data_IF_895706865000
#
_entry.id   IF_895706865000
#
_cell.length_a   1.000
_cell.length_b   1.000
_cell.length_c   1.000
_cell.angle_alpha   90.00
_cell.angle_beta   90.00
_cell.angle_gamma   90.00
#
_symmetry.space_group_name_H-M   'P 1'
#
loop_
_entity.id
_entity.type
_entity.pdbx_description
1 polymer ?
#
# COMPACT_ATOMS: atom_id res chain seq x y z
N UNK A 1 20.14 -8.55 -15.20
CA UNK A 1 19.02 -7.12 -14.43
C UNK A 1 20.08 -6.82 -12.90
N UNK A 2 20.52 -5.64 -12.85
CA UNK A 2 20.72 -4.96 -11.42
C UNK A 2 19.72 -5.68 -10.43
N UNK A 3 20.32 -5.62 -9.10
CA UNK A 3 19.92 -6.20 -7.68
C UNK A 3 19.06 -4.68 -7.65
N UNK A 4 17.60 -5.10 -7.40
CA UNK A 4 16.39 -3.77 -7.07
C UNK A 4 17.30 -3.32 -5.45
N UNK A 5 17.31 -1.94 -5.46
CA UNK A 5 17.57 -0.87 -4.42
C UNK A 5 16.79 -2.15 -3.05
N UNK A 6 15.39 -2.03 -3.26
CA UNK A 6 15.02 -2.88 -2.24
C UNK A 6 15.57 -4.11 -1.38
N UNK A 7 16.20 -4.71 -2.57
CA UNK A 7 16.80 -6.56 -2.21
C UNK A 7 18.16 -5.89 -1.73
N UNK A 8 18.73 -5.17 -2.39
CA UNK A 8 20.55 -4.74 -1.56
C UNK A 8 19.92 -4.29 -0.13
N UNK A 9 18.98 -3.54 -0.04
CA UNK A 9 18.66 -2.73 1.83
C UNK A 9 18.06 -3.92 2.41
N UNK A 10 17.36 -4.62 1.57
CA UNK A 10 17.32 -5.85 2.50
C UNK A 10 18.02 -6.90 2.84
N UNK A 11 18.96 -7.15 2.07
CA UNK A 11 20.24 -8.36 2.50
C UNK A 11 21.36 -7.11 3.12
N UNK A 12 21.20 -6.17 3.17
CA UNK A 12 22.25 -5.58 4.22
C UNK A 12 21.31 -5.57 5.29
N UNK A 13 20.51 -4.98 5.81
CA UNK A 13 19.67 -4.95 6.65
C UNK A 13 19.66 -6.42 7.56
N UNK A 14 19.50 -7.69 6.67
CA UNK A 14 19.41 -8.82 7.58
C UNK A 14 21.23 -9.29 7.85
N UNK A 15 21.77 -9.12 6.68
CA UNK A 15 23.05 -9.25 7.60
C UNK A 15 23.80 -8.44 9.01
N UNK A 16 23.25 -7.05 9.03
CA UNK A 16 23.19 -6.52 10.19
C UNK A 16 22.28 -7.19 11.40
N UNK A 17 21.43 -7.27 11.25
CA UNK A 17 20.52 -8.45 12.33
C UNK A 17 21.04 -9.31 12.70
N UNK A 18 21.40 -10.11 11.45
CA UNK A 18 22.81 -11.69 11.71
C UNK A 18 24.09 -11.34 12.68
N UNK A 19 24.18 -9.99 12.54
CA UNK A 19 25.64 -9.29 13.58
C UNK A 19 25.01 -9.50 14.91
N UNK A 20 23.96 -9.06 15.21
CA UNK A 20 23.39 -8.63 16.71
C UNK A 20 23.18 -7.02 17.04
N UNK A 21 23.27 -6.35 15.68
CA UNK A 21 22.56 -5.17 15.40
C UNK A 21 21.39 -4.85 15.32
N UNK A 22 20.76 -3.81 15.98
CA UNK A 22 19.34 -3.06 16.53
C UNK A 22 18.88 -2.49 15.54
N UNK A 23 18.46 -2.55 14.58
CA UNK A 23 17.83 -1.74 13.12
C UNK A 23 16.36 -1.54 13.29
N UNK A 24 16.21 -0.45 13.01
CA UNK A 24 15.18 0.10 13.18
C UNK A 24 14.91 -0.29 11.54
N UNK A 25 13.44 -1.01 11.41
CA UNK A 25 12.75 -1.70 10.34
C UNK A 25 11.94 -0.88 10.13
N UNK A 26 12.47 0.25 8.87
CA UNK A 26 11.44 1.54 8.37
C UNK A 26 11.07 1.41 6.81
N UNK A 27 11.45 0.31 6.40
CA UNK A 27 11.94 -0.01 4.86
C UNK A 27 10.89 -1.36 4.80
N UNK A 28 10.35 -2.10 4.98
CA UNK A 28 9.34 -2.89 4.64
C UNK A 28 8.04 -2.76 5.31
N UNK A 29 6.73 -2.90 4.25
CA UNK A 29 5.74 -2.25 4.61
C UNK A 29 4.15 -2.92 4.30
N UNK A 30 4.46 -3.97 5.08
CA UNK A 30 3.37 -4.78 5.67
C UNK A 30 2.44 -4.51 6.94
N UNK A 31 0.95 -4.53 6.90
CA UNK A 31 0.22 -4.00 7.81
C UNK A 31 0.62 -4.75 9.36
N UNK A 32 1.30 -6.09 9.71
CA UNK A 32 2.18 -6.47 10.46
C UNK A 32 0.81 -6.88 11.35
N UNK A 33 -0.29 -6.34 11.92
CA UNK A 33 -1.56 -6.67 12.76
C UNK A 33 -1.98 -8.07 12.92
N UNK A 34 -2.17 -8.56 13.80
CA UNK A 34 -2.80 -10.22 14.17
C UNK A 34 -3.81 -9.88 13.17
N UNK A 35 -4.49 -11.03 12.87
CA UNK A 35 -5.24 -11.15 12.07
C UNK A 35 -6.72 -11.92 13.30
N UNK A 36 -7.97 -11.09 13.13
CA UNK A 36 -9.00 -11.11 14.15
C UNK A 36 -9.07 -12.59 13.82
N UNK A 37 -9.36 -13.04 15.49
CA UNK A 37 -9.93 -14.63 15.58
C UNK A 37 -10.91 -15.12 14.78
N UNK A 38 -12.19 -14.16 14.75
CA UNK A 38 -13.67 -14.65 14.03
C UNK A 38 -13.18 -14.53 12.61
N UNK A 39 -11.57 -13.47 11.93
CA UNK A 39 -11.55 -13.88 10.47
C UNK A 39 -10.74 -15.75 10.40
N UNK A 40 -10.34 -16.09 11.42
CA UNK A 40 -9.65 -17.39 11.62
C UNK A 40 -10.62 -18.55 11.58
N UNK A 41 -11.67 -18.01 12.55
CA UNK A 41 -13.10 -18.64 12.44
C UNK A 41 -13.34 -19.19 11.32
N UNK A 42 -13.73 -18.32 10.67
CA UNK A 42 -14.70 -18.38 9.44
C UNK A 42 -13.41 -19.04 8.22
N UNK A 43 -12.01 -18.86 8.65
CA UNK A 43 -10.89 -19.50 7.42
C UNK A 43 -11.59 -20.77 7.82
N UNK A 44 -11.26 -21.35 9.14
CA UNK A 44 -10.96 -22.93 9.47
C UNK A 44 -12.24 -23.52 9.34
N UNK A 45 -13.75 -22.90 9.30
CA UNK A 45 -14.76 -23.39 8.86
C UNK A 45 -14.93 -23.55 7.56
N UNK A 46 -14.34 -22.43 6.50
CA UNK A 46 -14.51 -22.45 5.16
C UNK A 46 -13.28 -24.01 4.51
N UNK A 47 -12.48 -24.46 5.60
CA UNK A 47 -11.09 -25.09 4.99
C UNK A 47 -11.79 -26.65 4.39
N UNK A 48 -12.56 -27.02 4.99
CA UNK A 48 -13.69 -28.26 4.25
C UNK A 48 -13.30 -27.93 2.44
N UNK A 49 -13.82 -27.09 1.80
CA UNK A 49 -14.24 -26.35 0.54
C UNK A 49 -12.72 -26.58 -0.39
N UNK A 50 -12.70 -28.04 -0.25
CA UNK A 50 -11.57 -28.45 -1.31
C UNK A 50 -11.85 -28.13 -2.93
N UNK A 51 -12.87 -28.14 -3.68
CA UNK A 51 -13.38 -27.84 -5.04
C UNK A 51 -12.75 -26.93 -5.71
N UNK A 52 -12.42 -27.31 -7.18
CA UNK A 52 -12.40 -25.13 -7.96
C UNK A 52 -13.52 -24.56 -7.65
N UNK A 53 -13.48 -23.30 -7.71
CA UNK A 53 -14.59 -21.90 -7.64
C UNK A 53 -14.42 -21.67 -9.03
N UNK A 54 -15.14 -20.77 -9.42
CA UNK A 54 -15.46 -19.84 -10.38
C UNK A 54 -14.16 -19.13 -10.94
N UNK A 55 -13.59 -18.79 -12.00
CA UNK A 55 -12.62 -18.15 -12.30
C UNK A 55 -12.79 -16.81 -11.93
N UNK A 56 -14.02 -16.05 -12.22
CA UNK A 56 -14.06 -14.65 -11.88
C UNK A 56 -14.31 -14.69 -10.18
N UNK A 57 -14.25 -15.91 -9.64
CA UNK A 57 -14.33 -15.92 -7.93
C UNK A 57 -16.14 -16.45 -7.62
N UNK A 58 -16.14 -16.64 -6.37
CA UNK A 58 -17.63 -17.41 -5.80
C UNK A 58 -18.91 -15.77 -6.18
N UNK A 59 -19.63 -16.29 -6.92
CA UNK A 59 -20.76 -15.61 -6.87
C UNK A 59 -20.98 -14.59 -5.40
N UNK A 60 -21.05 -15.10 -4.52
CA UNK A 60 -21.30 -14.60 -2.81
C UNK A 60 -20.07 -13.71 -2.43
N UNK A 61 -18.82 -14.48 -3.04
CA UNK A 61 -17.85 -13.32 -3.21
C UNK A 61 -18.04 -12.13 -3.66
N UNK A 62 -18.31 -12.05 -5.09
CA UNK A 62 -18.69 -10.60 -6.09
C UNK A 62 -19.68 -9.83 -5.78
N UNK A 63 -20.97 -10.43 -4.77
CA UNK A 63 -22.04 -10.10 -4.48
C UNK A 63 -21.63 -9.32 -3.17
N UNK A 64 -20.98 -9.74 -2.01
CA UNK A 64 -20.14 -9.25 -0.74
C UNK A 64 -19.73 -7.90 -1.57
N UNK A 65 -18.25 -7.61 -2.35
CA UNK A 65 -17.60 -6.64 -2.90
C UNK A 65 -18.52 -5.69 -3.67
N UNK A 66 -19.55 -5.99 -4.46
CA UNK A 66 -19.98 -5.33 -4.95
C UNK A 66 -20.94 -4.51 -4.03
N UNK A 67 -21.50 -4.58 -2.80
CA UNK A 67 -21.93 -4.27 -1.33
C UNK A 67 -21.21 -3.69 -0.89
N UNK A 68 -19.86 -3.38 -0.83
CA UNK A 68 -18.59 -2.60 -0.46
C UNK A 68 -18.41 -1.37 -0.72
N UNK A 69 -18.21 -1.73 -2.38
CA UNK A 69 -18.60 -0.05 -2.98
C UNK A 69 -19.62 0.25 -3.00
N UNK A 70 -21.29 -0.22 -3.07
CA UNK A 70 -22.07 0.59 -2.87
C UNK A 70 -21.79 0.95 -1.81
N UNK A 71 -21.78 0.69 -0.72
CA UNK A 71 -21.58 1.23 1.17
C UNK A 71 -20.63 2.48 0.69
N UNK A 72 -20.16 3.03 -0.72
CA UNK A 72 -18.71 3.71 -0.81
C UNK A 72 -19.09 4.57 -1.67
N UNK A 73 -20.62 4.32 -2.07
CA UNK A 73 -21.12 5.49 -2.99
C UNK A 73 -20.87 5.07 -4.54
N UNK A 74 -20.65 3.83 -4.43
CA UNK A 74 -20.04 3.42 -5.58
C UNK A 74 -21.04 1.92 -6.45
N UNK A 75 -22.50 2.13 -6.73
CA UNK A 75 -23.31 1.40 -7.33
C UNK A 75 -22.40 0.43 -8.15
N UNK A 76 -22.55 -0.95 -7.68
CA UNK A 76 -21.55 -1.76 -8.51
C UNK A 76 -22.31 -3.36 -8.37
N UNK A 77 -22.65 -3.83 -9.54
CA UNK A 77 -23.45 -5.12 -9.96
C UNK A 77 -22.11 -6.36 -9.97
N UNK A 78 -22.48 -7.35 -9.31
CA UNK A 78 -21.79 -8.47 -8.76
C UNK A 78 -20.90 -8.48 -10.43
N UNK A 79 -21.74 -8.93 -11.40
CA UNK A 79 -21.23 -9.37 -12.91
C UNK A 79 -20.00 -8.41 -13.06
N UNK A 80 -19.85 -7.07 -12.56
CA UNK A 80 -18.64 -6.48 -12.97
C UNK A 80 -17.07 -6.83 -12.00
N UNK A 81 -17.76 -7.73 -11.03
CA UNK A 81 -16.13 -7.72 -10.08
C UNK A 81 -15.62 -8.83 -10.56
N UNK A 82 -14.15 -8.87 -10.44
CA UNK A 82 -13.63 -10.14 -10.31
C UNK A 82 -12.74 -9.93 -9.06
N UNK A 83 -12.28 -11.28 -9.01
CA UNK A 83 -11.59 -12.11 -7.87
C UNK A 83 -10.37 -12.11 -8.13
N UNK A 84 -9.06 -12.32 -7.37
CA UNK A 84 -8.03 -12.76 -8.01
C UNK A 84 -6.80 -13.21 -6.54
N UNK A 85 -6.22 -13.77 -6.79
CA UNK A 85 -5.03 -14.16 -5.73
C UNK A 85 -4.03 -12.85 -5.09
N UNK A 86 -5.12 -11.68 -4.75
CA UNK A 86 -4.64 -10.79 -4.24
C UNK A 86 -4.94 -9.26 -5.31
N UNK A 87 -4.83 -7.83 -5.22
CA UNK A 87 -5.20 -7.33 -5.93
C UNK A 87 -3.41 -7.23 -6.90
N UNK A 88 -2.43 -7.31 -6.82
CA UNK A 88 -1.25 -7.12 -7.78
C UNK A 88 -1.70 -8.57 -8.85
N UNK A 89 -1.70 -9.40 -8.80
CA UNK A 89 -1.93 -10.26 -10.05
C UNK A 89 -3.63 -9.69 -10.89
N UNK A 90 -4.68 -8.61 -10.24
CA UNK A 90 -5.61 -8.41 -10.75
C UNK A 90 -5.13 -6.92 -11.29
N UNK A 91 -4.11 -6.06 -10.94
CA UNK A 91 -3.98 -5.20 -11.64
C UNK A 91 -2.62 -5.65 -13.05
N UNK A 92 -2.19 -6.78 -12.94
CA UNK A 92 -1.19 -7.17 -13.60
C UNK A 92 -2.01 -7.83 -14.79
N UNK A 93 -3.37 -8.45 -15.41
CA UNK A 93 -4.13 -8.58 -16.04
C UNK A 93 -5.01 -7.28 -16.55
N UNK A 94 -5.12 -6.35 -15.89
CA UNK A 94 -5.79 -5.37 -16.22
C UNK A 94 -4.75 -4.74 -17.44
N UNK A 95 -3.75 -4.72 -16.69
CA UNK A 95 -2.19 -3.75 -17.87
C UNK A 95 -2.27 -4.90 -18.99
N UNK A 96 -2.45 -5.99 -18.97
CA UNK A 96 -2.23 -7.03 -20.00
C UNK A 96 -3.36 -6.66 -20.89
N UNK A 97 -4.79 -6.74 -20.24
CA UNK A 97 -6.02 -6.72 -21.10
C UNK A 97 -6.12 -5.18 -22.13
N UNK A 98 -5.74 -4.40 -21.12
CA UNK A 98 -5.77 -2.82 -21.73
C UNK A 98 -4.06 -2.18 -22.63
N UNK A 99 -4.02 -2.48 -23.53
CA UNK A 99 -2.32 -2.59 -24.28
C UNK A 99 -2.51 -1.17 -24.76
N UNK A 100 -1.34 -0.49 -24.56
CA UNK A 100 -0.78 0.64 -24.16
C UNK A 100 0.47 0.70 -23.16
N UNK A 101 0.61 2.88 -23.28
CA UNK A 101 2.18 2.77 -22.77
C UNK A 101 0.91 3.23 -20.91
N UNK A 102 1.60 3.80 -20.09
CA UNK A 102 1.32 3.23 -18.83
C UNK A 102 1.64 4.84 -17.87
N UNK A 103 1.14 5.74 -17.92
CA UNK A 103 1.52 7.08 -17.23
C UNK A 103 1.47 6.63 -15.69
N UNK A 104 2.89 6.97 -15.11
CA UNK A 104 2.46 6.90 -13.01
C UNK A 104 3.06 7.79 -12.85
N UNK A 105 2.49 8.36 -11.76
CA UNK A 105 2.59 9.41 -10.70
C UNK A 105 4.43 9.11 -10.07
N UNK A 106 5.13 10.50 -9.44
CA UNK A 106 6.05 10.27 -8.81
C UNK A 106 5.63 11.16 -7.61
N UNK A 107 5.91 10.26 -6.56
CA UNK A 107 6.17 8.54 -6.50
C UNK A 107 5.42 7.85 -6.40
N UNK A 108 5.23 6.54 -7.29
CA UNK A 108 4.57 5.48 -7.34
C UNK A 108 4.84 3.67 -6.68
N UNK A 109 4.21 2.89 -6.85
CA UNK A 109 4.42 1.56 -5.86
C UNK A 109 5.02 1.05 -6.99
N UNK A 110 6.25 0.97 -6.60
CA UNK A 110 7.49 -0.08 -7.56
C UNK A 110 6.79 -1.12 -8.32
N UNK A 111 6.01 -1.80 -7.77
CA UNK A 111 5.59 -2.92 -8.93
C UNK A 111 4.73 -2.34 -10.35
N UNK A 112 4.67 -1.35 -9.90
CA UNK A 112 3.29 -0.57 -11.19
C UNK A 112 4.14 -0.54 -12.95
N UNK A 113 5.34 0.26 -12.53
CA UNK A 113 6.28 0.32 -13.71
C UNK A 113 6.85 -1.14 -13.75
N UNK A 114 7.31 -2.22 -12.97
CA UNK A 114 7.69 -3.61 -13.41
C UNK A 114 6.67 -3.97 -13.75
N UNK A 115 5.75 -4.41 -13.64
CA UNK A 115 4.28 -5.08 -14.23
C UNK A 115 4.30 -4.02 -16.05
N UNK A 116 4.23 -2.94 -15.78
CA UNK A 116 4.51 -2.49 -17.30
C UNK A 116 5.25 -2.91 -18.37
N UNK A 117 6.65 -2.70 -17.39
CA UNK A 117 7.88 -3.28 -17.84
C UNK A 117 8.03 -4.86 -18.67
N UNK A 118 7.43 -5.87 -17.75
CA UNK A 118 7.24 -7.20 -17.69
C UNK A 118 6.09 -7.32 -19.37
N UNK A 119 5.40 -6.58 -20.11
CA UNK A 119 4.63 -6.43 -20.77
C UNK A 119 4.80 -5.65 -21.81
N UNK A 120 6.54 -5.31 -21.88
CA UNK A 120 7.37 -4.69 -22.93
C UNK A 120 6.18 -3.00 -23.25
N UNK A 121 5.88 -2.25 -22.14
CA UNK A 121 4.83 -1.27 -21.84
C UNK A 121 5.80 -0.04 -21.84
N UNK A 122 5.91 1.04 -22.57
CA UNK A 122 6.26 2.19 -22.21
C UNK A 122 5.86 2.93 -20.88
N UNK A 123 6.78 3.04 -19.71
CA UNK A 123 6.17 3.97 -18.31
C UNK A 123 6.55 5.38 -18.48
N UNK A 124 5.79 6.35 -19.16
CA UNK A 124 5.73 8.27 -18.92
C UNK A 124 5.88 7.94 -17.14
N UNK A 125 6.54 8.29 -16.76
CA UNK A 125 6.42 8.80 -14.85
C UNK A 125 6.18 10.23 -15.04
N UNK A 126 4.96 10.54 -14.93
CA UNK A 126 4.36 12.20 -13.85
C UNK A 126 4.56 12.97 -13.37
N UNK A 127 4.74 13.78 -12.85
CA UNK A 127 4.79 14.62 -11.77
C UNK A 127 3.05 14.67 -10.48
N UNK A 128 3.79 14.20 -9.34
CA UNK A 128 2.32 14.50 -8.78
C UNK A 128 1.60 15.87 -8.75
N UNK A 129 0.41 15.97 -8.86
CA UNK A 129 0.17 17.44 -8.88
C UNK A 129 0.08 17.90 -7.69
N UNK A 130 0.54 19.12 -7.18
CA UNK A 130 0.15 19.57 -5.89
C UNK A 130 -1.25 19.94 -5.28
N UNK A 131 -1.39 19.32 -3.94
CA UNK A 131 -2.80 19.32 -3.51
C UNK A 131 -3.22 18.04 -3.39
N UNK A 132 -4.61 17.74 -2.59
CA UNK A 132 -4.99 16.71 -1.98
C UNK A 132 -6.02 16.58 -2.43
N UNK A 133 -6.98 14.96 -2.58
CA UNK A 133 -8.25 14.96 -2.29
C UNK A 133 -8.88 14.96 -3.65
N UNK A 134 -9.95 15.56 -3.41
CA UNK A 134 -11.31 15.31 -4.53
C UNK A 134 -10.71 16.02 -5.86
N UNK A 135 -10.03 17.38 -5.33
CA UNK A 135 -9.95 18.48 -6.38
C UNK A 135 -8.66 18.00 -7.34
N UNK A 136 -7.43 17.02 -6.77
CA UNK A 136 -6.63 16.18 -8.11
C UNK A 136 -7.70 15.23 -8.21
N UNK A 137 -8.19 14.25 -7.90
CA UNK A 137 -8.62 13.33 -8.59
C UNK A 137 -9.98 13.51 -9.38
N UNK A 138 -10.70 15.04 -9.81
CA UNK A 138 -11.63 15.24 -10.97
C UNK A 138 -10.52 15.84 -12.14
N UNK A 139 -9.11 16.67 -12.14
CA UNK A 139 -8.25 16.68 -12.75
C UNK A 139 -7.74 16.23 -13.25
N UNK A 140 -7.28 14.82 -12.82
CA UNK A 140 -7.00 13.36 -13.29
C UNK A 140 -7.85 12.90 -14.33
N UNK A 141 -9.38 12.76 -14.16
CA UNK A 141 -10.32 12.16 -14.65
C UNK A 141 -10.53 13.08 -16.23
N UNK A 142 -10.55 14.13 -15.86
CA UNK A 142 -10.83 15.29 -16.62
C UNK A 142 -9.69 14.93 -18.01
N UNK A 143 -7.97 14.74 -17.63
CA UNK A 143 -7.65 14.48 -18.42
C UNK A 143 -7.53 13.10 -18.82
N UNK A 144 -7.77 11.90 -18.22
CA UNK A 144 -8.06 10.78 -18.71
C UNK A 144 -9.33 11.10 -19.52
N UNK A 145 -10.26 11.99 -19.63
CA UNK A 145 -11.52 11.92 -20.62
C UNK A 145 -11.05 12.34 -22.06
N UNK A 146 -10.18 13.52 -21.59
CA UNK A 146 -9.65 14.01 -22.87
C UNK A 146 -8.89 13.21 -23.97
N UNK A 147 -7.71 12.31 -23.13
CA UNK A 147 -6.86 11.59 -24.08
C UNK A 147 -7.80 10.06 -24.01
N UNK A 148 -8.67 9.69 -23.29
CA UNK A 148 -9.20 8.46 -23.73
C UNK A 148 -8.40 7.41 -23.00
N UNK A 149 -7.77 7.91 -22.06
CA UNK A 149 -7.34 6.92 -20.68
C UNK A 149 -8.03 6.49 -19.87
N UNK A 150 -7.57 4.72 -19.59
CA UNK A 150 -7.60 3.68 -18.71
C UNK A 150 -7.60 4.80 -17.45
N UNK A 151 -8.25 4.97 -16.40
CA UNK A 151 -8.04 4.91 -15.00
C UNK A 151 -7.89 3.90 -14.45
N UNK A 152 -6.51 3.44 -14.20
CA UNK A 152 -6.47 2.22 -13.01
C UNK A 152 -6.47 2.82 -11.36
N UNK A 153 -7.35 2.85 -10.64
CA UNK A 153 -7.63 3.32 -9.06
C UNK A 153 -7.34 1.97 -8.02
N UNK A 154 -6.02 1.81 -7.52
CA UNK A 154 -5.55 1.03 -6.41
C UNK A 154 -6.01 1.45 -5.48
N UNK A 155 -7.14 1.24 -4.65
CA UNK A 155 -7.83 1.74 -3.82
C UNK A 155 -7.64 1.03 -2.06
N UNK A 156 -6.56 -0.32 -2.85
CA UNK A 156 -6.02 -0.74 -1.22
C UNK A 156 -5.99 -0.29 0.15
N UNK A 157 -5.91 0.82 0.17
CA UNK A 157 -5.91 1.63 1.95
C UNK A 157 -6.62 2.64 1.71
N UNK A 158 -7.85 2.51 1.10
CA UNK A 158 -8.92 3.58 1.28
C UNK A 158 -9.56 3.43 2.70
N UNK A 159 -9.40 2.28 3.50
CA UNK A 159 -10.31 1.85 4.35
C UNK A 159 -9.20 2.46 5.91
N UNK A 160 -8.09 2.88 5.72
CA UNK A 160 -6.84 3.14 6.02
C UNK A 160 -7.00 4.44 6.50
N UNK A 161 -7.69 5.81 6.21
CA UNK A 161 -7.64 7.19 6.09
C UNK A 161 -7.65 7.38 7.94
N UNK A 162 -6.37 7.90 8.50
CA UNK A 162 -6.51 7.92 9.61
C UNK A 162 -7.49 8.71 10.24
N UNK A 163 -8.52 10.04 9.77
CA UNK A 163 -9.56 10.48 9.67
C UNK A 163 -11.27 9.99 9.20
N UNK A 164 -11.67 9.32 9.06
CA UNK A 164 -12.97 8.87 8.46
C UNK A 164 -14.17 9.81 8.22
N UNK A 165 -13.81 10.95 8.47
CA UNK A 165 -14.90 12.06 8.32
C UNK A 165 -13.91 12.75 7.03
N UNK A 166 -12.59 11.91 6.55
CA UNK A 166 -11.87 12.89 5.09
C UNK A 166 -12.97 12.61 4.31
N UNK A 167 -13.39 13.59 3.29
CA UNK A 167 -14.40 13.07 2.18
C UNK A 167 -13.16 12.86 1.50
N UNK A 168 -13.44 11.28 0.66
CA UNK A 168 -12.78 10.51 -0.41
C UNK A 168 -14.01 10.44 -1.11
N UNK A 169 -13.19 10.78 -2.73
CA UNK A 169 -13.36 10.28 -3.98
C UNK A 169 -13.02 9.68 -5.09
N UNK A 170 -13.75 8.58 -5.23
CA UNK A 170 -13.28 7.48 -6.51
C UNK A 170 -12.70 8.26 -7.42
N UNK A 171 -11.84 8.46 -8.41
CA UNK A 171 -12.02 8.63 -9.89
C UNK A 171 -13.27 7.66 -10.73
N UNK A 172 -13.68 6.73 -9.86
CA UNK A 172 -14.89 5.98 -10.59
C UNK A 172 -16.09 6.52 -10.29
N UNK A 173 -16.41 7.49 -9.21
CA UNK A 173 -17.41 8.36 -9.17
C UNK A 173 -17.22 9.84 -10.26
N UNK A 174 -16.69 9.78 -10.66
CA UNK A 174 -16.08 10.77 -11.87
C UNK A 174 -16.18 10.36 -13.40
N UNK A 175 -15.33 9.36 -13.77
CA UNK A 175 -15.20 8.48 -14.85
C UNK A 175 -15.78 7.31 -15.12
N UNK A 176 -16.85 6.64 -14.34
CA UNK A 176 -16.94 5.62 -14.31
C UNK A 176 -16.72 4.55 -15.25
N UNK A 177 -16.65 5.18 -16.53
CA UNK A 177 -16.96 4.27 -17.62
C UNK A 177 -15.28 4.24 -18.51
N UNK A 178 -14.26 4.34 -17.47
CA UNK A 178 -13.26 4.48 -17.61
C UNK A 178 -12.04 4.35 -16.65
N UNK A 179 -12.85 4.10 -15.20
CA UNK A 179 -12.21 3.68 -14.31
C UNK A 179 -12.27 2.26 -13.29
N UNK A 180 -11.09 1.14 -14.04
CA UNK A 180 -10.84 0.41 -13.03
C UNK A 180 -10.67 0.47 -11.41
N UNK A 181 -11.47 -0.29 -10.35
CA UNK A 181 -11.19 -0.12 -9.07
C UNK A 181 -10.31 -1.69 -8.54
N UNK A 182 -9.11 -1.32 -7.91
CA UNK A 182 -8.93 -2.60 -7.57
C UNK A 182 -8.97 -2.22 -5.42
N UNK A 183 -9.47 -3.46 -5.24
CA UNK A 183 -8.96 -3.63 -3.54
C UNK A 183 -9.13 -4.85 -2.94
N UNK A 184 -8.56 -5.47 -1.70
CA UNK A 184 -8.77 -6.34 -1.11
C UNK A 184 -8.75 -6.25 0.67
N UNK A 185 -8.21 -6.99 1.04
CA UNK A 185 -8.41 -7.21 2.51
C UNK A 185 -6.94 -7.24 3.02
N UNK A 186 -6.14 -7.35 2.10
CA UNK A 186 -4.30 -7.31 2.63
C UNK A 186 -3.77 -5.85 3.23
N UNK A 187 -5.04 -4.77 3.67
CA UNK A 187 -4.41 -3.63 4.60
C UNK A 187 -4.79 -3.42 5.38
N UNK A 188 -6.12 -3.41 5.72
CA UNK A 188 -7.66 -3.09 6.31
C UNK A 188 -7.64 -4.38 7.41
N UNK A 189 -7.71 -5.65 6.94
CA UNK A 189 -7.83 -6.64 7.95
C UNK A 189 -6.05 -7.10 8.24
N UNK A 190 -5.30 -7.22 7.67
CA UNK A 190 -3.83 -7.63 7.56
C UNK A 190 -3.90 -8.70 7.02
N UNK A 191 -5.16 -8.84 6.52
CA UNK A 191 -4.76 -10.57 5.61
C UNK A 191 -3.53 -10.55 4.13
N UNK A 192 -2.84 -10.54 4.61
CA UNK A 192 -1.35 -10.01 3.89
C UNK A 192 -0.89 -11.58 3.16
N UNK A 193 -1.16 -12.25 3.49
CA UNK A 193 -0.46 -13.50 3.29
C UNK A 193 -2.24 -14.54 2.93
N UNK A 194 -3.21 -14.13 2.90
CA UNK A 194 -4.48 -14.70 2.62
C UNK A 194 -4.39 -14.39 0.75
N UNK A 195 -3.77 -13.32 0.25
CA UNK A 195 -3.85 -13.40 -1.28
C UNK A 195 -5.18 -13.46 -2.06
N UNK A 196 -5.93 -12.94 -0.99
CA UNK A 196 -7.37 -12.12 -1.82
C UNK A 196 -7.24 -10.37 -1.97
N UNK A 197 -7.76 -10.36 -3.78
CA UNK A 197 -8.16 -9.19 -4.41
C UNK A 197 -9.65 -8.68 -4.86
N UNK A 198 -10.20 -8.08 -5.10
CA UNK A 198 -11.22 -8.08 -5.93
C UNK A 198 -10.78 -6.44 -7.21
N UNK A 199 -11.16 -6.28 -8.02
CA UNK A 199 -11.16 -5.88 -8.78
C UNK A 199 -12.68 -5.30 -9.50
N UNK A 200 -13.56 -4.20 -9.59
CA UNK A 200 -14.47 -3.68 -10.21
C UNK A 200 -13.79 -2.83 -11.89
N UNK A 201 -14.44 -3.57 -12.98
CA UNK A 201 -15.04 -3.09 -14.20
C UNK A 201 -15.45 -2.03 -14.29
N UNK A 202 -14.97 -1.19 -15.10
CA UNK A 202 -15.35 -0.07 -15.44
C UNK A 202 -17.12 -0.35 -15.89
N UNK A 203 -18.17 0.81 -16.38
CA UNK A 203 -19.28 0.32 -16.59
C UNK A 203 -19.59 0.27 -18.20
N UNK A 204 -20.41 0.35 -18.42
CA UNK A 204 -20.42 -0.39 -20.25
C UNK A 204 -19.65 -1.07 -21.29
N UNK A 205 -19.43 -1.03 -22.28
CA UNK A 205 -18.72 -1.45 -23.28
C UNK A 205 -17.02 -2.12 -22.90
N UNK A 206 -16.75 -1.20 -22.51
CA UNK A 206 -15.34 -1.52 -22.29
C UNK A 206 -14.77 -1.87 -21.16
N UNK A 207 -15.83 -1.88 -19.98
CA UNK A 207 -15.63 -2.92 -19.06
C UNK A 207 -15.78 -4.45 -19.01
N UNK A 208 -16.91 -4.44 -20.03
CA UNK A 208 -17.44 -5.99 -20.71
C UNK A 208 -15.97 -6.67 -21.01
N UNK A 209 -15.87 -6.10 -21.74
CA UNK A 209 -14.20 -6.58 -22.86
C UNK A 209 -13.59 -7.00 -21.45
N UNK A 210 -12.78 -5.79 -20.71
CA UNK A 210 -12.00 -6.22 -19.67
C UNK A 210 -12.32 -7.14 -18.27
N UNK A 211 -13.70 -6.94 -18.50
CA UNK A 211 -13.76 -8.42 -17.40
C UNK A 211 -13.46 -9.51 -18.26
N UNK A 212 -14.44 -9.75 -18.96
CA UNK A 212 -14.00 -11.00 -20.06
C UNK A 212 -12.28 -11.36 -20.32
N UNK A 213 -11.55 -10.56 -20.72
CA UNK A 213 -10.32 -10.30 -21.08
C UNK A 213 -9.57 -11.14 -19.70
N UNK A 214 -9.79 -10.19 -18.52
CA UNK A 214 -9.40 -10.41 -17.10
C UNK A 214 -9.42 -11.57 -16.70
N UNK A 215 -10.99 -12.00 -16.74
CA UNK A 215 -11.54 -13.90 -16.34
C UNK A 215 -10.62 -14.69 -17.23
N UNK A 216 -10.32 -14.58 -19.09
CA UNK A 216 -9.55 -15.17 -19.76
C UNK A 216 -7.98 -15.26 -19.37
N UNK A 217 -7.65 -14.18 -18.88
CA UNK A 217 -5.98 -14.49 -18.44
C UNK A 217 -6.14 -15.10 -17.04
N UNK A 218 -6.75 -15.05 -16.04
CA UNK A 218 -7.25 -15.64 -14.76
C UNK A 218 -7.16 -17.16 -15.16
N UNK A 219 -8.18 -17.95 -16.20
CA UNK A 219 -8.21 -19.47 -16.10
C UNK A 219 -6.57 -19.94 -16.36
N UNK A 220 -5.98 -19.40 -17.05
CA UNK A 220 -4.81 -19.47 -17.63
C UNK A 220 -3.48 -19.19 -16.51
N UNK A 221 -3.52 -18.57 -15.40
CA UNK A 221 -2.46 -17.84 -14.80
C UNK A 221 -2.40 -18.58 -13.41
N UNK A 222 -4.43 -18.85 -12.93
CA UNK A 222 -4.42 -18.52 -11.27
C UNK A 222 -5.50 -19.50 -11.16
N UNK A 223 -5.73 -19.84 -12.44
CA UNK A 223 -7.49 -20.71 -12.08
C UNK A 223 -8.66 -20.19 -11.17
N UNK A 224 -8.70 -19.80 -10.09
CA UNK A 224 -9.85 -19.17 -9.31
C UNK A 224 -9.04 -19.02 -8.26
N UNK A 225 -8.76 -17.75 -7.65
CA UNK A 225 -8.27 -17.79 -5.98
C UNK A 225 -8.69 -19.22 -4.98
N UNK A 226 -7.97 -19.20 -3.73
CA UNK A 226 -8.10 -20.54 -2.46
C UNK A 226 -9.79 -20.09 -2.11
N UNK A 227 -10.16 -21.40 -2.57
CA UNK A 227 -11.70 -21.38 -2.03
C UNK A 227 -12.07 -20.96 -0.86
N UNK A 228 -11.21 -21.27 0.23
CA UNK A 228 -11.79 -21.38 1.86
C UNK A 228 -10.99 -19.75 2.00
N UNK A 229 -10.44 -19.16 1.52
CA UNK A 229 -10.01 -17.73 1.53
C UNK A 229 -11.40 -16.78 0.90
N UNK A 230 -11.82 -17.11 -0.23
CA UNK A 230 -13.08 -16.74 -0.74
C UNK A 230 -14.23 -16.26 -0.12
N UNK A 231 -14.52 -17.78 0.42
CA UNK A 231 -15.91 -18.05 1.74
C UNK A 231 -15.72 -16.63 3.19
N UNK A 232 -14.36 -16.97 3.76
CA UNK A 232 -13.91 -15.82 4.75
C UNK A 232 -13.98 -14.48 4.23
N UNK A 233 -13.50 -14.15 2.92
CA UNK A 233 -13.67 -12.91 2.36
C UNK A 233 -15.04 -12.10 2.04
N UNK A 234 -16.18 -13.51 1.76
CA UNK A 234 -17.52 -12.91 2.27
C UNK A 234 -17.92 -12.38 2.73
N UNK A 235 -17.78 -12.66 4.27
CA UNK A 235 -18.47 -12.45 5.51
C UNK A 235 -17.43 -10.73 5.83
N UNK A 236 -16.02 -11.39 5.44
CA UNK A 236 -15.40 -9.96 5.45
C UNK A 236 -15.68 -8.53 4.69
N UNK A 237 -16.09 -8.97 3.24
CA UNK A 237 -16.47 -7.85 2.82
C UNK A 237 -18.10 -7.84 3.15
N UNK A 238 -18.85 -8.20 3.76
CA UNK A 238 -20.20 -7.85 4.10
C UNK A 238 -19.95 -6.72 6.09
N UNK A 239 -18.95 -6.68 5.73
CA UNK A 239 -18.32 -5.49 6.73
C UNK A 239 -18.95 -5.93 8.06
N UNK A 240 -18.91 -7.07 8.70
CA UNK A 240 -19.55 -7.21 10.27
C UNK A 240 -18.78 -6.02 11.08
N UNK A 241 -19.52 -5.86 12.20
CA UNK A 241 -19.54 -4.67 13.76
C UNK A 241 -17.87 -4.98 13.92
N UNK A 242 -17.56 -6.18 14.49
CA UNK A 242 -16.53 -6.65 14.55
C UNK A 242 -15.18 -6.47 13.90
N UNK A 243 -15.68 -6.73 12.84
CA UNK A 243 -14.11 -6.02 11.97
C UNK A 243 -14.22 -4.69 11.63
N UNK A 244 -15.09 -3.85 10.98
CA UNK A 244 -15.36 -2.39 11.08
C UNK A 244 -14.35 -1.71 12.36
N UNK A 245 -14.84 -2.27 13.48
CA UNK A 245 -14.08 -1.75 14.88
C UNK A 245 -12.67 -2.13 14.62
N UNK A 246 -12.37 -3.11 14.36
CA UNK A 246 -10.86 -3.48 14.11
C UNK A 246 -10.58 -2.92 13.45
N UNK A 247 -10.81 -2.65 12.14
CA UNK A 247 -10.38 -1.32 11.34
C UNK A 247 -10.45 0.22 11.86
N UNK A 248 -11.00 0.51 12.83
CA UNK A 248 -10.97 1.67 13.61
C UNK A 248 -10.03 1.43 14.34
N UNK A 249 -9.59 0.59 15.08
CA UNK A 249 -8.38 0.63 16.53
C UNK A 249 -7.53 0.44 15.86
N UNK A 250 -7.19 0.36 14.16
CA UNK A 250 -5.98 0.13 13.80
C UNK A 250 -5.92 1.79 12.72
N UNK A 251 -6.63 2.21 12.43
CA UNK A 251 -6.46 3.41 11.93
C UNK A 251 -5.53 4.59 12.77
N UNK A 252 -6.32 4.41 14.51
CA UNK A 252 -6.13 4.84 15.54
C UNK A 252 -4.08 4.57 15.97
N UNK A 253 -4.48 3.74 15.58
CA UNK A 253 -2.58 2.93 15.91
C UNK A 253 -1.52 3.44 14.95
N UNK A 254 -1.96 3.17 13.16
CA UNK A 254 -1.50 3.84 12.30
C UNK A 254 -1.33 5.10 12.03
N UNK A 255 -2.38 6.12 12.83
CA UNK A 255 -2.25 7.41 12.55
C UNK A 255 -1.21 7.88 13.78
N UNK A 256 -1.19 7.43 15.20
CA UNK A 256 -0.64 8.26 16.31
C UNK A 256 0.57 7.91 16.18
N UNK A 257 1.05 6.47 15.37
CA UNK A 257 2.74 6.40 14.85
C UNK A 257 3.49 7.00 13.66
N UNK A 258 2.71 7.04 12.83
CA UNK A 258 2.55 7.38 11.70
C UNK A 258 3.57 8.78 11.66
N UNK A 259 2.48 9.54 12.31
CA UNK A 259 2.32 10.99 13.05
C UNK A 259 3.78 11.60 13.76
N UNK A 260 3.81 10.34 14.74
CA UNK A 260 5.16 10.50 15.56
C UNK A 260 6.68 10.40 14.77
N UNK A 261 6.31 9.80 13.80
CA UNK A 261 7.56 9.72 12.95
C UNK A 261 7.82 10.67 12.51
N UNK A 262 6.57 11.23 11.36
CA UNK A 262 6.67 12.39 10.61
C UNK A 262 6.92 13.84 11.27
N UNK A 263 6.74 13.65 12.79
CA UNK A 263 6.87 14.73 13.67
C UNK A 263 8.52 14.86 13.85
N UNK A 264 8.90 13.80 14.09
CA UNK A 264 10.54 13.33 14.06
C UNK A 264 11.49 13.57 12.81
N UNK A 265 10.80 13.32 11.90
CA UNK A 265 11.15 13.78 10.33
C UNK A 265 11.64 15.27 10.08
N UNK A 266 10.38 15.73 10.23
CA UNK A 266 10.04 17.60 10.47
C UNK A 266 11.08 18.31 11.46
N UNK A 267 11.41 17.63 12.39
CA UNK A 267 12.01 18.14 13.94
C UNK A 267 13.61 18.39 13.31
N UNK A 268 14.05 17.39 12.63
CA UNK A 268 15.16 16.81 12.20
C UNK A 268 15.24 17.77 10.65
N UNK A 269 14.19 18.42 9.88
CA UNK A 269 14.18 19.72 9.03
C UNK A 269 13.92 18.70 7.71
N UNK A 270 13.50 17.53 7.92
CA UNK A 270 12.87 16.95 6.48
C UNK A 270 11.42 18.06 6.27
N UNK A 271 11.49 18.13 4.82
CA UNK A 271 9.79 18.26 4.27
C UNK A 271 9.31 17.05 4.46
N UNK A 272 7.79 17.26 5.12
CA UNK A 272 6.77 15.83 4.97
C UNK A 272 5.79 16.29 5.32
N UNK A 273 5.20 15.67 3.91
CA UNK A 273 3.91 15.76 4.43
C UNK A 273 2.91 15.31 5.31
N UNK A 274 2.15 15.49 6.01
CA UNK A 274 1.39 14.85 7.21
C UNK A 274 0.38 13.92 6.59
N UNK A 275 0.95 12.55 7.33
CA UNK A 275 -0.01 11.54 7.18
C UNK A 275 -1.34 11.42 7.33
N UNK A 276 -2.24 11.12 5.89
CA UNK A 276 -3.33 11.13 6.40
C UNK A 276 -4.10 9.73 6.41
N UNK A 277 -3.38 8.75 5.97
CA UNK A 277 -3.73 7.46 5.71
C UNK A 277 -2.79 6.36 6.03
N UNK A 278 -2.76 5.05 5.49
CA UNK A 278 -2.25 4.21 6.48
C UNK A 278 -0.89 4.21 6.91
N UNK A 279 0.34 3.97 6.62
CA UNK A 279 1.38 3.84 7.77
C UNK A 279 2.77 4.14 7.12
N UNK A 280 2.40 4.95 6.07
CA UNK A 280 3.76 5.39 4.95
C UNK A 280 3.98 6.61 5.13
N UNK A 281 5.40 7.41 5.25
CA UNK A 281 6.14 8.41 5.14
C UNK A 281 6.70 8.65 4.00
N UNK A 282 6.92 9.88 3.17
CA UNK A 282 7.83 10.37 2.05
C UNK A 282 8.74 11.82 2.76
N UNK A 283 9.10 11.81 4.11
CA UNK A 283 10.55 13.08 4.14
C UNK A 283 11.24 13.20 3.05
N UNK A 284 11.66 14.28 2.56
CA UNK A 284 12.33 14.83 1.02
C UNK A 284 13.42 15.89 2.35
N UNK A 285 14.77 15.51 1.99
CA UNK A 285 15.92 15.73 3.07
C UNK A 285 16.71 16.76 1.47
N UNK A 286 16.19 17.03 0.73
CA UNK A 286 16.66 18.11 -0.80
C UNK A 286 17.43 18.87 -0.09
N UNK A 287 16.12 20.07 0.44
CA UNK A 287 16.76 21.21 0.91
C UNK A 287 17.87 21.68 2.37
N UNK A 288 18.69 19.99 2.33
CA UNK A 288 19.69 19.74 2.88
C UNK A 288 21.47 19.12 2.02
N UNK A 289 20.71 19.28 0.81
CA UNK A 289 21.69 18.52 -0.13
C UNK A 289 23.38 19.25 0.16
N UNK A 290 23.04 20.30 0.21
CA UNK A 290 24.97 20.53 0.16
C UNK A 290 25.55 20.28 1.40
N UNK A 291 25.03 20.42 2.39
CA UNK A 291 25.18 20.07 3.75
C UNK A 291 25.32 18.68 4.24
N UNK A 292 24.60 17.82 2.95
CA UNK A 292 24.47 16.22 3.24
C UNK A 292 25.40 15.92 2.21
N UNK A 293 26.12 16.21 1.10
CA UNK A 293 27.37 16.25 0.39
C UNK A 293 28.51 16.81 0.74
N UNK A 294 28.51 17.90 1.75
CA UNK A 294 29.98 18.34 2.17
C UNK A 294 30.14 17.23 3.32
N UNK A 295 29.31 17.24 4.49
CA UNK A 295 29.14 16.15 5.71
C UNK A 295 29.55 14.49 5.68
N UNK A 296 28.80 14.52 4.37
CA UNK A 296 28.29 12.37 3.94
C UNK A 296 28.76 12.17 3.12
N UNK A 297 28.69 12.95 2.14
CA UNK A 297 29.05 12.68 0.14
C UNK A 297 28.09 11.81 0.14
N UNK A 298 26.86 12.65 0.56
CA UNK A 298 25.55 11.80 -0.40
C UNK A 298 25.01 12.73 -1.28
N UNK A 299 24.87 12.27 -2.35
CA UNK A 299 24.76 13.02 -3.57
C UNK A 299 22.75 12.33 -4.05
N UNK A 300 22.68 11.36 -3.76
CA UNK A 300 20.90 10.64 -4.18
C UNK A 300 20.86 9.99 -2.89
N UNK A 301 18.98 10.22 -3.38
CA UNK A 301 18.13 9.05 -1.94
C UNK A 301 18.70 8.46 -1.75
N UNK A 302 19.38 7.40 -2.71
CA UNK A 302 19.91 6.27 -2.61
C UNK A 302 21.28 6.14 -1.67
N UNK A 303 22.14 6.78 -1.58
CA UNK A 303 23.04 7.14 -1.01
C UNK A 303 22.63 7.78 0.72
N UNK A 304 21.65 8.38 0.42
CA UNK A 304 21.03 8.43 2.21
C UNK A 304 20.40 7.63 2.68
N UNK A 305 19.80 6.78 1.57
CA UNK A 305 19.20 5.34 2.43
C UNK A 305 20.40 4.35 3.18
N UNK A 306 21.67 4.07 2.35
CA UNK A 306 23.22 3.53 2.44
C UNK A 306 23.13 4.41 3.58
N UNK A 307 23.57 5.28 4.05
CA UNK A 307 23.78 6.27 5.14
C UNK A 307 23.43 5.63 6.15
N UNK A 308 22.02 6.20 6.52
CA UNK A 308 20.99 5.70 7.50
C UNK A 308 20.98 4.30 7.50
N UNK A 309 21.51 3.28 7.07
CA UNK A 309 21.28 1.96 7.10
C UNK A 309 22.95 1.76 8.04
N UNK A 310 23.91 2.23 7.33
CA UNK A 310 25.22 1.80 7.78
C UNK A 310 25.76 2.41 8.88
N UNK A 311 25.32 3.92 9.05
CA UNK A 311 25.81 4.59 10.18
C UNK A 311 25.04 4.42 12.00
N UNK A 312 23.62 4.72 11.07
CA UNK A 312 22.63 4.69 12.12
C UNK A 312 21.67 3.70 12.66
N UNK A 313 21.81 2.48 11.64
CA UNK A 313 21.17 1.13 11.98
C UNK A 313 19.34 1.50 11.51
N UNK A 314 19.26 2.31 10.74
CA UNK A 314 17.82 2.45 9.72
C UNK A 314 17.59 2.25 8.68
N UNK A 315 16.95 1.09 8.25
CA UNK A 315 16.63 0.66 7.60
C UNK A 315 15.73 1.45 6.86
N UNK A 316 15.95 1.96 5.49
CA UNK A 316 14.87 3.21 4.70
C UNK A 316 15.17 2.05 3.45
N UNK A 317 13.58 3.09 2.56
CA UNK A 317 14.28 2.89 1.14
C UNK A 317 14.14 4.25 0.20
N UNK A 318 14.95 4.22 -0.62
CA UNK A 318 15.02 5.67 -1.50
C UNK A 318 13.96 5.72 -2.26
N UNK A 319 13.61 7.29 -2.27
CA UNK A 319 12.47 7.44 -3.52
C UNK A 319 12.97 6.85 -4.79
N UNK A 320 13.85 6.91 -5.20
CA UNK A 320 13.92 6.56 -6.53
C UNK A 320 13.83 5.17 -7.05
N UNK A 321 13.43 4.22 -5.83
CA UNK A 321 13.19 2.97 -5.80
C UNK A 321 11.30 3.06 -6.32
N UNK A 322 10.73 4.30 -5.91
CA UNK A 322 9.33 4.65 -6.43
C UNK A 322 9.31 5.24 -7.64
N UNK A 323 9.85 5.67 -8.65
CA UNK A 323 10.45 6.70 -9.79
C UNK A 323 10.78 7.78 -9.76
N UNK A 324 10.74 8.06 -8.06
CA UNK A 324 11.16 9.60 -8.20
C UNK A 324 12.96 10.18 -8.57
N UNK A 325 12.60 11.12 -9.19
CA UNK A 325 14.69 11.87 -9.61
C UNK A 325 15.70 11.08 -8.46
N UNK A 326 16.78 10.40 -9.09
CA UNK A 326 17.77 10.08 -8.10
C UNK A 326 18.27 11.58 -7.30
N UNK A 327 18.68 12.45 -7.99
CA UNK A 327 18.66 13.49 -6.53
C UNK A 327 18.42 14.09 -6.00
N UNK A 328 16.49 13.59 -6.01
CA UNK A 328 16.10 13.92 -4.57
C UNK A 328 16.16 13.13 -3.37
N UNK A 329 16.42 13.84 -2.37
CA UNK A 329 17.25 13.45 -1.42
C UNK A 329 15.92 12.60 -0.63
N UNK A 330 14.88 12.09 -0.82
CA UNK A 330 13.77 11.61 -0.42
C UNK A 330 13.97 9.70 0.22
N UNK A 331 13.20 9.67 0.97
CA UNK A 331 12.74 8.10 1.29
C UNK A 331 11.54 7.70 2.13
N UNK A 332 11.27 6.87 1.30
CA UNK A 332 9.96 5.81 1.74
C UNK A 332 10.13 5.41 2.80
N UNK A 333 9.54 5.60 3.83
CA UNK A 333 8.86 5.03 5.20
C UNK A 333 8.24 4.10 5.51
N UNK A 334 8.09 3.13 6.15
CA UNK A 334 6.98 2.05 6.40
C UNK A 334 7.23 2.45 8.22
N UNK A 335 6.01 2.76 9.14
CA UNK A 335 6.00 2.82 10.37
C UNK A 335 5.54 1.46 10.91
N UNK A 336 4.85 0.22 10.20
CA UNK A 336 3.96 -0.27 10.69
C UNK A 336 4.89 -1.69 11.54
N UNK A 337 6.14 -1.33 11.08
CA UNK A 337 6.63 -2.37 12.00
C UNK A 337 7.13 -2.19 13.17
N UNK A 338 6.80 -1.13 13.66
CA UNK A 338 7.60 -0.60 15.05
C UNK A 338 6.25 -1.10 15.95
N UNK A 339 5.12 -1.20 15.75
CA UNK A 339 4.16 -1.50 16.33
C UNK A 339 4.46 -2.63 17.38
N UNK A 340 5.98 -3.85 17.41
CA UNK A 340 6.01 -4.99 18.54
C UNK A 340 7.11 -5.27 17.66
N UNK A 341 7.82 -5.17 16.74
CA UNK A 341 8.78 -6.16 16.24
C UNK A 341 8.71 -7.39 15.60
N UNK A 342 7.42 -7.87 15.10
CA UNK A 342 7.09 -9.01 14.93
C UNK A 342 6.82 -10.03 16.10
N UNK A 343 6.31 -9.21 17.68
CA UNK A 343 6.05 -9.82 18.61
C UNK A 343 4.22 -9.50 18.23
N UNK A 344 3.27 -10.77 18.44
CA UNK A 344 2.20 -11.04 18.32
C UNK A 344 1.35 -10.36 19.19
N UNK A 345 1.92 -10.22 20.18
CA UNK A 345 1.30 -9.96 21.98
C UNK A 345 1.63 -8.37 21.80
N UNK A 346 2.57 -8.22 21.94
CA UNK A 346 2.57 -6.30 21.48
C UNK A 346 2.16 -5.72 20.78
N UNK A 347 1.82 -6.55 19.47
CA UNK A 347 1.18 -5.87 18.40
C UNK A 347 -0.49 -5.35 18.61
N UNK A 348 -0.68 -7.01 19.74
CA UNK A 348 -2.32 -6.62 19.61
C UNK A 348 -2.71 -5.13 21.11
N UNK A 349 -1.70 -5.40 21.97
CA UNK A 349 -1.14 -4.44 22.72
C UNK A 349 -1.27 -3.15 22.58
N UNK A 350 -0.61 -2.84 21.25
CA UNK A 350 -0.59 -1.54 20.88
C UNK A 350 -1.84 -1.39 19.96
N UNK A 351 -2.70 -2.26 19.73
CA UNK A 351 -3.69 -1.98 18.93
C UNK A 351 -5.23 -1.43 20.17
N UNK A 352 -5.08 -1.77 21.19
CA UNK A 352 -5.92 -1.98 22.16
C UNK A 352 -5.30 -0.73 23.38
N UNK A 353 -4.33 0.07 22.50
CA UNK A 353 -3.51 0.88 23.62
C UNK A 353 -4.25 2.25 23.23
N UNK A 354 -4.88 2.99 24.19
CA UNK A 354 -5.17 4.67 23.54
C UNK A 354 -3.89 5.99 23.17
N UNK A 355 -2.45 5.37 23.32
CA UNK A 355 -1.83 6.60 23.57
C UNK A 355 -0.76 5.20 23.34
N UNK A 356 -0.69 4.69 21.87
CA UNK A 356 0.56 3.44 21.97
C UNK A 356 1.63 4.43 21.26
N UNK A 357 1.65 5.22 20.92
CA UNK A 357 3.76 5.81 21.08
C UNK A 357 3.94 6.14 22.62
N UNK A 358 3.80 5.80 23.69
CA UNK A 358 4.10 5.89 25.13
C UNK A 358 4.29 4.31 25.41
N UNK A 359 3.74 3.66 24.50
CA UNK A 359 4.35 1.78 24.54
C UNK A 359 5.68 1.98 24.85
N UNK A 360 6.62 1.38 26.22
CA UNK A 360 7.83 0.72 25.93
C UNK A 360 8.43 0.48 24.64
N UNK A 361 8.06 -0.71 24.05
CA UNK A 361 8.75 -0.81 22.85
C UNK A 361 8.66 0.08 22.02
N UNK A 362 7.52 0.49 21.30
CA UNK A 362 7.69 1.88 20.06
C UNK A 362 8.09 2.94 20.51
N UNK A 363 8.18 3.75 21.82
CA UNK A 363 8.72 5.09 22.12
C UNK A 363 10.31 4.78 22.16
N UNK A 364 10.99 3.46 22.40
CA UNK A 364 12.41 2.70 22.26
C UNK A 364 12.60 3.12 20.67
N UNK A 365 11.59 2.84 20.07
CA UNK A 365 11.85 2.82 18.22
C UNK A 365 11.63 4.22 18.29
N UNK A 366 10.94 4.88 18.14
CA UNK A 366 11.10 6.53 18.21
C UNK A 366 11.96 7.47 18.97
N UNK A 367 12.61 6.66 19.53
CA UNK A 367 13.89 7.88 20.63
C UNK A 367 15.22 7.15 19.31
N UNK A 368 15.48 5.84 19.24
CA UNK A 368 16.42 5.37 18.31
C UNK A 368 16.38 6.22 17.01
N UNK A 369 14.88 6.56 16.22
CA UNK A 369 14.91 7.35 15.14
C UNK A 369 14.97 8.86 15.47
N UNK A 370 15.33 9.35 16.86
CA UNK A 370 15.22 10.91 17.10
C UNK A 370 17.11 10.76 17.18
N UNK A 371 17.76 9.88 17.82
CA UNK A 371 18.78 9.76 17.80
C UNK A 371 19.69 9.60 16.21
N UNK A 372 19.22 9.10 15.62
CA UNK A 372 19.68 8.98 14.24
C UNK A 372 19.41 10.20 13.49
N UNK A 373 18.47 11.01 13.86
CA UNK A 373 18.15 12.00 12.95
C UNK A 373 18.88 13.25 12.98
N UNK A 374 19.45 13.30 14.73
CA UNK A 374 20.18 14.80 15.59
C UNK A 374 21.43 14.07 14.78
N UNK A 375 21.77 12.92 14.88
CA UNK A 375 23.30 12.63 14.27
C UNK A 375 24.00 12.62 12.81
N UNK A 376 22.41 12.95 11.93
CA UNK A 376 22.59 12.90 10.24
C UNK A 376 22.60 14.68 10.19
N UNK A 377 21.92 15.31 10.65
CA UNK A 377 22.26 17.17 10.50
C UNK A 377 22.70 17.63 11.74
N UNK A 378 23.86 17.46 12.64
CA UNK A 378 24.11 17.87 14.50
C UNK A 378 23.20 18.86 14.27
N UNK A 379 21.68 18.47 15.01
CA UNK A 379 21.10 19.57 15.51
C UNK A 379 20.47 18.61 16.99
#
# INVERSE_FOLDING_TARGET
MPISATLAINQLTAAKVAAGRDVLPLGFGEAGLPVHPELVAALVSAAPSGAYGPVAGLPALREAAAGYWTRRRLPTEAEKVVAGPGSKPLLYAVLRANPGAVALPRPSWVSYAAQARLLDRAVHHVPTPEGQGAEVVRAVCEVARRHDLLVVSDEIYRDLVHDPATPFLSPAEVLPERTVVTTGLSKSLALGGWRIGVARMPVGPLGERLGAEVASIASEVWSSPANPVQQAAVWAFTEPAVLTARIDVSRRLHAAVARSVADRFERAGAKVHRPTAAFYLYPDFTPYADRLADRWSVRTGADLAHLLLERFDVATLPGSAFGELPERLTLRIATSMLYGDGDGDRRETALECPDPVRLPWIAARLDQLDAALGGLLDR
#
